data_IF_651941221954
#
_entry.id   IF_651941221954
#
_cell.length_a   1.000
_cell.length_b   1.000
_cell.length_c   1.000
_cell.angle_alpha   90.00
_cell.angle_beta   90.00
_cell.angle_gamma   90.00
#
_symmetry.space_group_name_H-M   'P 1'
#
loop_
_entity.id
_entity.type
_entity.pdbx_description
1 polymer ?
#
# COMPACT_ATOMS: atom_id res chain seq x y z
N UNK A 1 -9.79 0.33 13.47
CA UNK A 1 -8.31 1.25 12.94
C UNK A 1 -8.77 2.53 12.25
N UNK A 2 -7.49 3.32 12.59
CA UNK A 2 -7.77 4.62 12.65
C UNK A 2 -7.85 4.73 10.62
N UNK A 3 -8.42 6.08 10.60
CA UNK A 3 -8.58 5.78 8.78
C UNK A 3 -7.11 5.74 8.45
N UNK A 4 -6.66 4.47 7.54
CA UNK A 4 -5.26 4.79 7.01
C UNK A 4 -4.78 5.52 6.22
N UNK A 5 -5.81 6.42 5.46
CA UNK A 5 -5.21 8.01 4.63
C UNK A 5 -4.86 8.81 5.61
N UNK A 6 -5.34 9.02 6.96
CA UNK A 6 -4.79 9.72 8.02
C UNK A 6 -3.32 9.66 8.55
N UNK A 7 -2.60 9.09 8.27
CA UNK A 7 -1.42 8.26 8.42
C UNK A 7 -0.74 9.52 7.31
N UNK A 8 -0.90 9.79 6.04
CA UNK A 8 -0.01 10.91 5.71
C UNK A 8 -0.26 12.61 6.80
N UNK A 9 -0.89 12.24 7.56
CA UNK A 9 -0.70 13.33 8.66
C UNK A 9 0.42 13.43 10.08
N UNK A 10 0.69 12.38 9.66
CA UNK A 10 2.34 11.94 10.56
C UNK A 10 3.83 11.77 9.75
N UNK A 11 3.31 12.19 8.24
CA UNK A 11 4.77 12.35 7.33
C UNK A 11 5.25 13.53 7.10
N UNK A 12 6.37 13.52 6.93
CA UNK A 12 6.57 14.75 6.42
C UNK A 12 6.74 14.93 4.69
N UNK A 13 5.48 15.41 4.70
CA UNK A 13 5.07 15.24 2.93
C UNK A 13 5.48 16.16 2.18
N UNK A 14 6.05 16.10 0.73
CA UNK A 14 6.54 16.65 -0.20
C UNK A 14 5.53 16.69 -1.47
N UNK A 15 5.88 17.25 -2.41
CA UNK A 15 5.64 17.41 -4.15
C UNK A 15 4.28 17.71 -3.67
N UNK A 16 3.37 18.22 -3.48
CA UNK A 16 1.82 18.59 -3.48
C UNK A 16 1.28 17.71 -2.74
N UNK A 17 1.95 17.83 -1.35
CA UNK A 17 1.70 16.74 -0.35
C UNK A 17 1.84 15.03 -0.78
N UNK A 18 2.26 14.75 -2.28
CA UNK A 18 1.63 13.22 -2.44
C UNK A 18 2.96 12.57 -2.29
N UNK A 19 4.21 13.25 -1.94
CA UNK A 19 5.78 12.24 -1.65
C UNK A 19 5.98 12.44 -0.25
N UNK A 20 7.30 11.21 0.44
CA UNK A 20 7.91 11.65 1.17
C UNK A 20 9.17 11.37 0.86
N UNK A 21 10.13 11.71 1.33
CA UNK A 21 11.51 10.95 0.80
C UNK A 21 11.75 9.71 0.97
N UNK A 22 13.34 9.13 0.60
CA UNK A 22 13.69 7.72 0.73
C UNK A 22 14.11 7.39 2.27
N UNK A 23 14.38 8.44 2.64
CA UNK A 23 15.16 8.45 4.33
C UNK A 23 14.18 8.24 5.08
N UNK A 24 12.90 9.28 4.60
CA UNK A 24 11.72 8.69 6.10
C UNK A 24 10.86 7.82 5.35
N UNK A 25 11.03 7.12 4.60
CA UNK A 25 10.49 5.62 4.33
C UNK A 25 11.41 4.63 4.67
N UNK A 26 12.52 4.62 4.98
CA UNK A 26 13.65 3.42 5.18
C UNK A 26 13.53 3.81 6.91
N UNK A 27 13.14 4.90 7.30
CA UNK A 27 12.86 5.52 9.26
C UNK A 27 11.49 4.66 9.66
N UNK A 28 10.20 4.71 8.77
CA UNK A 28 9.15 4.51 9.18
C UNK A 28 8.82 3.23 8.51
N UNK A 29 9.21 2.31 7.52
CA UNK A 29 8.40 1.72 7.07
C UNK A 29 9.27 0.16 6.80
N UNK A 30 9.03 -0.61 7.51
CA UNK A 30 10.36 -1.92 7.47
C UNK A 30 9.64 -3.14 6.71
N UNK A 31 10.41 -3.52 5.42
CA UNK A 31 9.99 -4.37 4.80
C UNK A 31 9.96 -5.74 5.81
N UNK A 32 9.38 -6.67 5.52
CA UNK A 32 9.01 -8.36 6.16
C UNK A 32 9.64 -9.17 5.08
N UNK A 33 9.63 -10.82 5.77
CA UNK A 33 9.69 -11.92 5.08
C UNK A 33 8.66 -12.01 4.68
N UNK A 34 7.09 -11.94 5.35
CA UNK A 34 5.73 -12.19 4.80
C UNK A 34 5.83 -11.35 3.42
N UNK A 35 5.04 -12.78 2.68
CA UNK A 35 4.54 -12.50 1.34
C UNK A 35 2.72 -11.63 1.54
N UNK A 36 2.35 -11.40 0.02
CA UNK A 36 0.88 -11.02 0.21
C UNK A 36 0.77 -10.96 -1.61
N UNK A 37 -0.19 -11.96 -1.75
CA UNK A 37 -1.00 -11.51 -3.43
C UNK A 37 -2.03 -10.75 -3.16
N UNK A 38 -2.15 -9.68 -4.15
CA UNK A 38 -3.17 -8.26 -4.27
C UNK A 38 -3.28 -8.09 -5.30
N UNK A 39 -4.08 -7.64 -5.51
CA UNK A 39 -4.68 -6.62 -6.95
C UNK A 39 -4.52 -5.31 -6.42
N UNK A 40 -4.84 -4.19 -7.26
CA UNK A 40 -4.96 -3.25 -7.51
C UNK A 40 -6.64 -2.51 -7.97
N UNK A 41 -7.02 -1.88 -7.01
CA UNK A 41 -8.72 -1.39 -7.42
C UNK A 41 -8.50 -0.14 -8.15
N UNK A 42 -8.90 -0.59 -9.35
CA UNK A 42 -8.97 0.78 -9.96
C UNK A 42 -9.38 1.86 -10.14
N UNK A 43 -9.10 3.20 -10.66
CA UNK A 43 -10.22 4.35 -10.40
C UNK A 43 -11.71 4.10 -10.22
N UNK A 44 -11.77 3.23 -11.24
CA UNK A 44 -13.55 2.90 -11.35
C UNK A 44 -13.60 1.50 -11.44
N UNK A 45 -12.84 0.80 -10.72
CA UNK A 45 -13.24 -0.68 -9.74
C UNK A 45 -13.38 -1.50 -11.10
N UNK A 46 -12.63 -1.45 -12.22
CA UNK A 46 -12.87 -2.30 -13.56
C UNK A 46 -10.95 -2.29 -13.98
N UNK A 47 -10.44 -1.65 -13.21
CA UNK A 47 -8.93 -1.62 -13.89
C UNK A 47 -8.79 -3.18 -13.44
N UNK A 48 -7.68 -3.73 -14.51
CA UNK A 48 -6.66 -5.08 -14.42
C UNK A 48 -7.31 -6.62 -14.34
N UNK A 49 -9.10 -6.42 -14.40
CA UNK A 49 -9.76 -7.72 -14.38
C UNK A 49 -9.24 -8.83 -13.29
N UNK A 50 -8.86 -7.71 -11.81
CA UNK A 50 -8.88 -8.72 -10.45
C UNK A 50 -7.89 -9.43 -11.01
N UNK A 51 -6.43 -9.23 -11.86
CA UNK A 51 -4.86 -9.26 -11.93
C UNK A 51 -4.07 -9.26 -10.82
N UNK A 52 -3.46 -10.68 -10.08
CA UNK A 52 -3.01 -10.63 -9.09
C UNK A 52 -1.61 -10.17 -9.17
N UNK A 53 -0.85 -9.72 -8.11
CA UNK A 53 0.40 -9.40 -8.13
C UNK A 53 0.89 -10.11 -6.67
N UNK A 54 2.22 -10.61 -6.62
CA UNK A 54 3.08 -11.02 -5.27
C UNK A 54 4.07 -9.87 -4.82
N UNK A 55 3.52 -9.69 -3.37
CA UNK A 55 4.82 -8.39 -3.08
C UNK A 55 5.09 -8.43 -1.56
N UNK A 56 6.30 -8.13 -1.15
CA UNK A 56 6.63 -8.55 0.02
C UNK A 56 5.77 -7.33 0.97
N UNK A 57 5.11 -7.77 2.06
CA UNK A 57 5.06 -6.97 3.20
C UNK A 57 5.73 -6.00 3.88
N UNK A 58 5.43 -4.39 3.96
CA UNK A 58 5.55 -4.02 4.84
C UNK A 58 5.14 -3.26 6.18
N UNK A 59 5.76 -3.05 7.10
CA UNK A 59 4.92 -2.63 8.48
C UNK A 59 5.85 -1.43 8.75
N UNK A 60 4.96 -0.32 9.30
CA UNK A 60 5.36 0.69 10.33
C UNK A 60 5.62 0.82 11.50
N UNK A 61 5.75 1.78 12.23
CA UNK A 61 6.65 2.17 13.47
C UNK A 61 5.37 3.36 13.76
N UNK A 62 4.93 4.17 13.19
CA UNK A 62 3.82 5.20 13.05
C UNK A 62 2.83 4.98 14.56
N UNK A 63 2.47 5.36 15.83
CA UNK A 63 1.16 4.87 16.29
C UNK A 63 0.33 5.04 16.20
N UNK A 64 -0.53 3.75 16.71
CA UNK A 64 -1.84 3.85 16.18
C UNK A 64 -2.50 3.01 14.26
N UNK A 65 -0.98 2.74 14.06
CA UNK A 65 -1.03 2.41 12.47
C UNK A 65 -0.11 1.07 12.15
N UNK A 66 -0.24 0.46 13.45
CA UNK A 66 0.64 -1.20 13.88
C UNK A 66 -0.20 -2.36 12.89
N UNK A 67 -1.42 -1.95 13.06
CA UNK A 67 -1.46 -3.59 12.33
C UNK A 67 -2.07 -3.01 10.69
N UNK A 68 -1.77 -1.69 10.68
CA UNK A 68 -1.45 -1.54 8.89
C UNK A 68 -0.53 -2.23 7.54
N UNK A 69 -1.13 -2.67 6.59
CA UNK A 69 0.04 -3.66 5.92
C UNK A 69 0.24 -2.76 4.75
N UNK A 70 1.45 -2.19 4.07
CA UNK A 70 1.80 -1.83 3.12
C UNK A 70 2.55 -2.45 2.16
N UNK A 71 2.55 -2.01 1.25
CA UNK A 71 3.27 -2.62 -0.36
C UNK A 71 3.82 -1.63 -1.19
N UNK A 72 5.07 -1.49 -1.81
CA UNK A 72 5.55 -0.94 -2.54
C UNK A 72 6.03 -1.05 -4.15
N UNK A 73 4.93 -1.13 -5.11
CA UNK A 73 5.58 -1.16 -5.99
C UNK A 73 6.23 0.29 -6.78
N UNK A 74 7.46 -0.36 -7.51
CA UNK A 74 8.21 1.00 -8.63
C UNK A 74 8.29 2.03 -7.17
N UNK A 75 8.09 3.47 -7.35
CA UNK A 75 7.94 4.40 -6.25
C UNK A 75 6.69 4.52 -5.37
N UNK A 76 5.80 3.80 -5.64
CA UNK A 76 4.64 3.91 -4.67
C UNK A 76 4.32 2.97 -3.67
N UNK A 77 3.86 3.55 -2.74
CA UNK A 77 3.67 2.67 -1.28
C UNK A 77 2.58 2.96 -1.35
N UNK A 78 1.62 1.52 -1.49
CA UNK A 78 0.58 1.40 -1.49
C UNK A 78 0.17 1.03 0.20
N UNK A 79 -0.75 1.06 0.60
CA UNK A 79 -1.63 0.68 2.51
C UNK A 79 -2.57 -0.94 1.02
N UNK A 80 -2.61 -1.62 2.15
CA UNK A 80 -3.61 -2.99 1.90
C UNK A 80 -4.94 -2.50 2.39
N UNK A 81 -6.23 -2.77 1.28
CA UNK A 81 -7.63 -2.67 2.37
C UNK A 81 -8.18 -3.64 2.65
N UNK A 82 -8.01 -3.66 4.01
CA UNK A 82 -8.34 -5.40 4.69
C UNK A 82 -9.92 -5.70 4.27
N UNK A 83 -10.34 -4.09 4.10
CA UNK A 83 -12.12 -4.67 4.01
C UNK A 83 -12.25 -5.10 2.81
N UNK A 84 -11.32 -4.63 1.69
CA UNK A 84 -11.25 -4.92 0.35
C UNK A 84 -10.75 -6.74 -0.57
N UNK A 85 -11.70 -7.18 -1.40
CA UNK A 85 -11.28 -8.10 -2.10
C UNK A 85 -12.04 -8.35 -3.39
N UNK A 86 -11.09 -8.71 -4.34
CA UNK A 86 -11.47 -8.65 -5.91
C UNK A 86 -11.90 -10.01 -6.21
N UNK A 87 -12.76 -10.90 -6.89
CA UNK A 87 -12.29 -12.11 -7.25
C UNK A 87 -11.36 -11.97 -8.75
N UNK A 88 -10.68 -12.61 -8.83
CA UNK A 88 -10.13 -12.81 -10.12
C UNK A 88 -10.32 -13.84 -10.95
N UNK A 89 -11.24 -13.85 -12.42
CA UNK A 89 -11.64 -14.27 -12.66
C UNK A 89 -11.05 -15.76 -13.38
N UNK A 90 -10.17 -15.30 -13.80
CA UNK A 90 -9.23 -16.71 -14.47
C UNK A 90 -8.73 -17.48 -13.47
N UNK A 91 -8.84 -17.18 -11.57
CA UNK A 91 -8.14 -18.31 -11.53
C UNK A 91 -9.49 -18.79 -10.76
N UNK A 92 -10.41 -17.88 -10.26
CA UNK A 92 -11.60 -17.74 -8.95
C UNK A 92 -11.17 -17.22 -7.55
N UNK A 93 -10.02 -17.23 -7.58
CA UNK A 93 -9.16 -16.76 -6.02
C UNK A 93 -9.74 -14.83 -6.10
N UNK A 94 -9.81 -15.06 -4.30
CA UNK A 94 -10.01 -13.46 -4.20
C UNK A 94 -8.58 -12.99 -3.23
N UNK A 95 -8.40 -11.84 -4.35
CA UNK A 95 -7.22 -11.04 -3.43
C UNK A 95 -7.69 -9.76 -3.16
N UNK A 96 -6.88 -9.20 -2.15
CA UNK A 96 -7.03 -8.26 -1.53
C UNK A 96 -6.92 -6.80 -2.20
N UNK A 97 -7.82 -5.70 -2.35
CA UNK A 97 -7.36 -4.59 -2.93
C UNK A 97 -5.74 -3.65 -2.12
N UNK A 98 -5.59 -2.56 -3.27
CA UNK A 98 -4.31 -1.63 -2.58
C UNK A 98 -4.38 -0.86 -3.07
N UNK A 99 -4.92 0.86 -2.22
CA UNK A 99 -4.75 1.78 -2.01
C UNK A 99 -3.67 2.77 -2.40
N UNK A 100 -3.50 3.55 -3.09
CA UNK A 100 -2.18 4.50 -3.35
C UNK A 100 -2.25 5.51 -1.37
N UNK A 101 -0.86 5.26 -1.15
CA UNK A 101 -1.00 6.19 0.03
C UNK A 101 0.11 7.84 -0.39
N UNK A 102 1.14 7.40 -0.78
CA UNK A 102 2.40 8.43 -0.78
C UNK A 102 3.56 7.79 -2.04
N UNK A 103 4.00 8.27 -2.47
CA UNK A 103 5.15 8.43 -3.44
C UNK A 103 6.20 8.35 -2.57
N UNK A 104 7.03 7.19 -2.95
CA UNK A 104 8.81 7.64 -2.29
C UNK A 104 10.21 7.92 -3.46
N UNK A 105 10.15 9.31 -3.08
CA UNK A 105 10.86 10.26 -3.65
C UNK A 105 12.67 8.90 -4.02
N UNK A 106 13.08 9.31 -5.31
CA UNK A 106 14.46 8.97 -5.56
C UNK A 106 15.93 9.32 -5.13
N UNK A 107 15.90 8.66 -4.24
CA UNK A 107 17.63 9.84 -3.60
C UNK A 107 18.40 10.29 -4.94
#
# INVERSE_FOLDING_TARGET
MKNIYTLRNELDLRNYNTAITRADFEAHFTKTKERIEFTFNGWDGKSYDGESRKAYIYRTDIPGYEEARFIKVGRRLHFIDEESSVLEKATGAFHKTVGWLVDVERA
#
